data_IF_133051425987
#
_entry.id   IF_133051425987
#
_cell.length_a   1.000
_cell.length_b   1.000
_cell.length_c   1.000
_cell.angle_alpha   90.00
_cell.angle_beta   90.00
_cell.angle_gamma   90.00
#
_symmetry.space_group_name_H-M   'P 1'
#
loop_
_entity.id
_entity.type
_entity.pdbx_description
1 polymer ?
#
# COMPACT_ATOMS: atom_id res chain seq x y z
N UNK A 1 20.46 30.74 -7.17
CA UNK A 1 20.41 29.24 -7.75
C UNK A 1 18.97 29.49 -8.32
N UNK A 2 18.28 28.64 -9.42
CA UNK A 2 17.21 28.58 -9.23
C UNK A 2 17.01 27.49 -8.47
N UNK A 3 15.80 27.44 -7.94
CA UNK A 3 14.69 26.44 -7.29
C UNK A 3 14.81 25.09 -7.90
N UNK A 4 15.43 24.12 -7.56
CA UNK A 4 15.60 22.70 -7.93
C UNK A 4 14.22 22.45 -8.82
N UNK A 5 14.20 22.01 -10.10
CA UNK A 5 12.39 21.43 -10.54
C UNK A 5 11.67 20.57 -9.36
N UNK A 6 10.58 21.31 -9.34
CA UNK A 6 9.67 20.04 -8.93
C UNK A 6 9.22 19.19 -9.67
N UNK A 7 9.10 17.85 -8.80
CA UNK A 7 8.65 16.75 -9.03
C UNK A 7 6.61 16.65 -8.44
N UNK A 8 6.47 16.65 -9.77
CA UNK A 8 4.82 16.67 -9.76
C UNK A 8 4.14 14.73 -10.11
N UNK A 9 3.29 14.39 -9.16
CA UNK A 9 2.42 13.00 -9.18
C UNK A 9 1.28 13.19 -10.00
N UNK A 10 1.25 13.34 -11.39
CA UNK A 10 0.26 13.78 -12.59
C UNK A 10 -0.71 13.30 -12.60
N UNK A 11 -1.15 11.75 -11.78
CA UNK A 11 -2.15 10.90 -12.12
C UNK A 11 -1.77 9.64 -11.08
N UNK A 12 -3.01 8.39 -10.93
CA UNK A 12 -2.71 7.64 -10.49
C UNK A 12 -4.22 6.39 -11.02
N UNK A 13 -3.57 5.52 -11.48
CA UNK A 13 -4.79 4.20 -12.17
C UNK A 13 -4.75 3.28 -11.08
N UNK A 14 -5.49 2.70 -10.79
CA UNK A 14 -5.81 1.58 -9.65
C UNK A 14 -6.12 0.49 -10.52
N UNK A 15 -5.72 -0.97 -9.65
CA UNK A 15 -6.44 -2.28 -10.28
C UNK A 15 -6.67 -3.13 -9.01
N UNK A 16 -7.75 -3.80 -9.00
CA UNK A 16 -8.25 -5.06 -7.96
C UNK A 16 -8.31 -6.20 -9.23
N UNK A 17 -7.98 -7.22 -8.15
CA UNK A 17 -8.74 -8.56 -8.98
C UNK A 17 -10.32 -8.43 -8.65
N UNK A 18 -10.86 -9.44 -9.34
CA UNK A 18 -12.29 -9.86 -9.27
C UNK A 18 -12.69 -10.23 -8.35
N UNK A 19 -12.17 -11.21 -7.33
CA UNK A 19 -13.05 -12.08 -6.80
C UNK A 19 -12.98 -11.43 -5.18
N UNK A 20 -14.09 -10.77 -4.61
CA UNK A 20 -13.48 -10.57 -3.07
C UNK A 20 -14.26 -12.07 -2.61
N UNK A 21 -13.05 -12.41 -1.53
CA UNK A 21 -13.07 -13.44 -0.31
C UNK A 21 -12.99 -12.86 1.03
N UNK A 22 -14.06 -11.57 1.31
CA UNK A 22 -13.93 -11.21 2.34
C UNK A 22 -14.55 -11.87 3.65
N UNK A 23 -15.62 -12.21 3.56
CA UNK A 23 -16.47 -12.73 4.05
C UNK A 23 -16.35 -14.29 4.16
N UNK A 24 -15.82 -14.96 2.97
CA UNK A 24 -15.31 -16.20 2.65
C UNK A 24 -14.05 -16.74 3.77
N UNK A 25 -13.25 -15.81 4.09
CA UNK A 25 -12.19 -15.66 4.51
C UNK A 25 -12.67 -15.58 6.05
N UNK A 26 -13.43 -14.85 6.75
CA UNK A 26 -14.26 -14.38 7.69
C UNK A 26 -14.75 -16.37 8.24
N UNK A 27 -15.78 -16.56 7.60
CA UNK A 27 -16.45 -18.08 7.76
C UNK A 27 -15.15 -19.05 7.61
N UNK A 28 -14.01 -19.30 7.39
CA UNK A 28 -13.34 -19.86 7.28
C UNK A 28 -12.20 -20.03 8.58
N UNK A 29 -11.96 -18.47 8.22
CA UNK A 29 -11.00 -18.40 10.13
C UNK A 29 -11.67 -18.52 11.02
N UNK A 30 -12.93 -17.71 11.33
CA UNK A 30 -13.78 -18.43 12.52
C UNK A 30 -13.81 -20.02 12.72
N UNK A 31 -13.75 -20.66 11.67
CA UNK A 31 -13.59 -22.40 11.31
C UNK A 31 -12.45 -22.56 12.57
N UNK A 32 -11.35 -22.15 12.27
CA UNK A 32 -10.16 -22.48 12.63
C UNK A 32 -9.75 -21.95 14.01
N UNK A 33 -10.26 -21.13 14.49
CA UNK A 33 -9.95 -20.34 15.97
C UNK A 33 -10.59 -21.18 17.30
N UNK A 34 -10.02 -21.21 18.08
CA UNK A 34 -10.77 -22.24 19.08
C UNK A 34 -12.04 -21.41 19.67
N UNK A 35 -12.99 -22.26 20.28
CA UNK A 35 -14.21 -22.04 20.23
C UNK A 35 -14.49 -21.08 21.48
N UNK A 36 -13.34 -20.57 22.24
CA UNK A 36 -13.19 -20.01 23.73
C UNK A 36 -13.26 -18.54 22.93
N UNK A 37 -12.83 -18.36 21.85
CA UNK A 37 -12.38 -17.12 20.87
C UNK A 37 -13.22 -16.74 20.36
N UNK A 38 -14.08 -17.42 19.48
CA UNK A 38 -15.02 -17.26 18.26
C UNK A 38 -15.67 -15.81 18.69
N UNK A 39 -16.37 -15.36 19.97
CA UNK A 39 -17.01 -14.34 20.05
C UNK A 39 -15.79 -13.60 19.70
N UNK A 40 -14.61 -12.95 20.48
CA UNK A 40 -13.66 -12.36 20.32
C UNK A 40 -13.56 -12.09 18.77
N UNK A 41 -13.57 -13.12 18.26
CA UNK A 41 -12.58 -12.84 16.79
C UNK A 41 -13.90 -12.31 16.06
N UNK A 42 -15.50 -12.51 16.45
CA UNK A 42 -16.43 -11.72 15.48
C UNK A 42 -16.73 -10.27 15.44
N UNK A 43 -16.27 -9.89 16.91
CA UNK A 43 -16.34 -8.82 17.39
C UNK A 43 -15.04 -7.81 16.75
N UNK A 44 -14.32 -8.62 16.07
CA UNK A 44 -12.87 -7.80 15.81
C UNK A 44 -12.93 -7.55 14.68
N UNK A 45 -13.39 -8.65 13.95
CA UNK A 45 -13.83 -8.89 12.34
C UNK A 45 -14.99 -7.83 11.70
N UNK A 46 -15.57 -7.34 13.08
CA UNK A 46 -16.69 -6.65 12.53
C UNK A 46 -16.48 -5.25 12.78
N UNK A 47 -15.35 -4.82 14.00
CA UNK A 47 -14.77 -3.96 14.00
C UNK A 47 -13.17 -3.97 13.13
N UNK A 48 -13.60 -4.30 12.23
CA UNK A 48 -12.00 -3.93 11.31
C UNK A 48 -12.27 -2.54 10.42
N UNK A 49 -13.47 -2.81 9.91
CA UNK A 49 -13.85 -1.52 9.03
C UNK A 49 -13.50 -1.73 7.93
N UNK A 50 -13.34 -3.24 7.35
CA UNK A 50 -13.25 -3.66 5.99
C UNK A 50 -14.91 -4.12 5.47
N UNK A 51 -15.09 -3.96 4.37
CA UNK A 51 -16.32 -4.74 4.03
C UNK A 51 -16.00 -5.48 2.39
N UNK A 52 -14.92 -5.45 1.57
CA UNK A 52 -14.55 -5.96 0.60
C UNK A 52 -12.80 -6.26 0.84
N UNK A 53 -12.21 -7.54 0.46
CA UNK A 53 -11.08 -7.75 0.00
C UNK A 53 -10.59 -8.57 -1.22
N UNK A 54 -9.76 -7.96 -2.08
CA UNK A 54 -9.68 -8.50 -3.62
C UNK A 54 -8.45 -9.52 -3.54
N UNK A 55 -8.87 -10.75 -4.13
CA UNK A 55 -8.01 -12.10 -4.71
C UNK A 55 -7.79 -12.09 -5.93
N UNK A 56 -5.96 -12.28 -6.46
CA UNK A 56 -5.85 -12.63 -7.87
C UNK A 56 -6.30 -14.55 -7.96
N UNK A 57 -6.32 -15.03 -6.32
CA UNK A 57 -6.67 -16.75 -6.53
C UNK A 57 -8.39 -16.93 -7.34
N UNK A 58 -8.28 -17.67 -8.16
CA UNK A 58 -9.72 -17.68 -8.95
C UNK A 58 -10.38 -18.43 -8.03
N UNK A 59 -11.94 -17.75 -7.18
CA UNK A 59 -13.04 -18.43 -7.32
C UNK A 59 -13.86 -18.91 -8.20
N UNK A 60 -14.04 -20.53 -7.88
CA UNK A 60 -15.19 -20.74 -9.13
C UNK A 60 -16.43 -20.67 -8.31
N UNK A 61 -17.84 -20.27 -9.43
CA UNK A 61 -18.66 -19.84 -9.14
C UNK A 61 -19.35 -19.97 -7.89
N UNK A 62 -19.16 -18.97 -6.42
CA UNK A 62 -19.95 -19.58 -5.04
C UNK A 62 -18.84 -20.18 -4.21
N UNK A 63 -17.19 -20.23 -4.88
CA UNK A 63 -16.18 -21.04 -3.91
C UNK A 63 -15.14 -19.86 -3.82
N UNK A 64 -14.82 -19.73 -2.78
CA UNK A 64 -13.29 -19.07 -2.53
C UNK A 64 -11.89 -20.32 -2.16
N UNK A 65 -10.81 -19.42 -2.51
CA UNK A 65 -9.62 -20.12 -2.62
C UNK A 65 -9.47 -21.09 -1.17
N UNK A 66 -10.11 -21.25 -0.51
CA UNK A 66 -9.90 -22.07 0.48
C UNK A 66 -11.48 -22.79 0.93
N UNK A 67 -12.07 -22.96 -0.03
CA UNK A 67 -13.63 -23.53 -0.34
C UNK A 67 -12.63 -25.30 -1.03
N UNK A 68 -13.30 -25.91 -0.75
CA UNK A 68 -13.46 -27.36 -1.73
C UNK A 68 -12.91 -27.01 -3.41
N UNK A 69 -11.36 -28.21 -3.76
CA UNK A 69 -11.40 -27.41 -4.63
C UNK A 69 -10.21 -25.88 -4.81
N UNK A 70 -10.33 -25.19 -4.27
CA UNK A 70 -9.61 -23.71 -4.02
C UNK A 70 -8.18 -24.04 -3.78
N UNK A 71 -7.07 -23.11 -4.03
CA UNK A 71 -6.03 -23.26 -3.66
C UNK A 71 -5.47 -23.65 -2.37
N UNK A 72 -6.31 -22.97 -1.31
CA UNK A 72 -6.20 -23.69 -0.38
C UNK A 72 -6.85 -24.92 0.52
N UNK A 73 -7.44 -25.54 -0.32
CA UNK A 73 -8.42 -26.31 -0.01
C UNK A 73 -8.13 -27.54 1.18
N UNK A 74 -6.98 -28.20 -0.02
CA UNK A 74 -6.75 -29.83 0.48
C UNK A 74 -5.11 -29.52 1.60
N UNK A 75 -4.64 -28.32 1.58
CA UNK A 75 -3.07 -28.50 2.03
C UNK A 75 -2.60 -27.16 1.46
N UNK A 76 -1.93 -26.30 2.79
CA UNK A 76 -1.50 -25.18 2.21
C UNK A 76 -0.25 -25.09 1.22
N UNK A 77 -0.13 -24.80 0.23
CA UNK A 77 0.72 -24.81 -1.01
C UNK A 77 2.36 -24.02 -0.57
N UNK A 78 2.97 -24.43 -0.87
CA UNK A 78 4.43 -24.36 -0.39
C UNK A 78 4.90 -23.20 -1.19
N UNK A 79 5.62 -22.08 -0.95
CA UNK A 79 6.33 -20.59 -1.14
C UNK A 79 6.35 -21.04 -3.31
N UNK A 80 6.95 -22.01 -3.64
CA UNK A 80 7.03 -22.02 -5.01
C UNK A 80 5.52 -22.03 -5.53
N UNK A 81 5.36 -23.02 -4.86
CA UNK A 81 3.55 -22.53 -6.08
C UNK A 81 2.96 -21.29 -5.92
N UNK A 82 3.26 -20.72 -5.09
CA UNK A 82 2.74 -19.24 -4.43
C UNK A 82 3.71 -18.31 -5.68
N UNK A 83 4.55 -18.39 -5.44
CA UNK A 83 5.86 -17.82 -6.58
C UNK A 83 5.23 -18.14 -7.82
N UNK A 84 4.87 -18.92 -8.43
CA UNK A 84 4.59 -19.61 -9.82
C UNK A 84 3.02 -18.52 -9.95
N UNK A 85 2.32 -18.24 -9.05
CA UNK A 85 0.56 -17.79 -9.08
C UNK A 85 1.25 -16.15 -9.36
N UNK A 86 2.41 -15.32 -7.98
CA UNK A 86 2.85 -14.56 -8.43
C UNK A 86 3.55 -13.67 -9.96
N UNK A 87 3.91 -15.07 -10.31
CA UNK A 87 4.92 -14.33 -11.47
C UNK A 87 3.92 -14.58 -12.68
N UNK A 88 3.02 -14.91 -12.43
CA UNK A 88 1.50 -14.72 -13.98
C UNK A 88 0.88 -13.77 -13.14
N UNK A 89 0.54 -13.43 -11.80
CA UNK A 89 -0.80 -12.59 -11.54
C UNK A 89 -0.49 -10.87 -11.48
N UNK A 90 0.57 -10.91 -11.32
CA UNK A 90 1.05 -9.40 -10.53
C UNK A 90 1.92 -8.63 -11.98
N UNK A 91 2.34 -8.92 -12.36
CA UNK A 91 2.41 -8.56 -13.83
C UNK A 91 0.83 -8.17 -14.37
N UNK A 92 0.17 -9.05 -14.72
CA UNK A 92 -0.83 -8.72 -15.00
C UNK A 92 -2.15 -8.20 -14.09
N UNK A 93 -1.82 -7.74 -13.14
CA UNK A 93 -2.40 -6.51 -12.34
C UNK A 93 -1.76 -4.98 -12.33
N UNK A 94 -0.58 -5.30 -12.01
CA UNK A 94 -0.29 -4.53 -13.09
C UNK A 94 -0.29 -3.44 -13.97
N UNK A 95 -0.28 -4.30 -15.09
CA UNK A 95 -0.31 -3.51 -16.15
C UNK A 95 -2.27 -3.32 -16.19
N UNK A 96 -3.08 -3.62 -15.92
CA UNK A 96 -3.98 -3.45 -15.41
C UNK A 96 -4.13 -1.81 -14.99
N UNK A 97 -3.58 -1.76 -13.37
CA UNK A 97 -3.42 -0.86 -13.06
C UNK A 97 -2.36 0.70 -13.99
N UNK A 98 -1.82 0.20 -14.93
CA UNK A 98 -0.92 1.16 -15.85
C UNK A 98 -2.29 1.42 -16.88
N UNK A 99 -3.18 0.56 -17.59
CA UNK A 99 -4.15 0.53 -18.40
C UNK A 99 -4.67 1.84 -17.55
N UNK A 100 -5.19 1.68 -16.37
CA UNK A 100 -5.91 2.65 -15.77
C UNK A 100 -5.65 3.96 -16.06
N UNK A 101 -4.41 4.38 -15.72
CA UNK A 101 -3.46 5.39 -15.84
C UNK A 101 -3.43 5.70 -16.60
N UNK A 102 -3.49 4.86 -18.28
CA UNK A 102 -3.18 5.48 -19.27
C UNK A 102 -4.84 6.08 -19.87
N UNK A 103 -5.88 6.21 -19.05
CA UNK A 103 -7.40 6.50 -19.07
C UNK A 103 -7.06 7.91 -18.87
N UNK A 104 -6.17 8.55 -18.23
CA UNK A 104 -5.91 10.01 -17.11
C UNK A 104 -4.77 10.57 -17.72
N UNK A 105 -3.58 9.63 -17.94
CA UNK A 105 -2.85 10.92 -19.03
C UNK A 105 -1.72 9.85 -19.83
N UNK A 106 -1.13 10.66 -20.63
CA UNK A 106 -0.23 10.61 -21.37
C UNK A 106 0.93 9.90 -21.20
N UNK A 107 1.10 8.02 -21.53
CA UNK A 107 2.49 7.78 -21.09
C UNK A 107 3.91 7.80 -22.03
N UNK A 108 3.72 8.25 -22.98
CA UNK A 108 4.68 8.62 -23.61
C UNK A 108 5.69 8.99 -23.36
N UNK A 109 6.91 8.88 -23.78
CA UNK A 109 8.52 9.05 -23.65
C UNK A 109 9.28 8.42 -21.62
N UNK A 110 8.06 7.62 -21.43
CA UNK A 110 8.41 6.99 -19.99
C UNK A 110 10.09 7.18 -20.17
N UNK A 111 10.78 7.11 -19.63
CA UNK A 111 12.39 7.33 -18.93
C UNK A 111 12.59 6.51 -17.44
N UNK A 112 11.94 6.34 -17.03
CA UNK A 112 12.29 5.24 -15.87
C UNK A 112 11.05 4.76 -15.31
N UNK A 113 11.44 3.29 -14.83
CA UNK A 113 10.21 2.43 -14.11
C UNK A 113 10.91 2.12 -13.20
N UNK A 114 9.65 2.26 -11.68
CA UNK A 114 9.85 1.99 -10.46
C UNK A 114 8.90 1.17 -10.07
N UNK A 115 9.17 -0.26 -9.86
CA UNK A 115 8.61 -0.96 -9.24
C UNK A 115 8.62 -1.27 -7.52
N UNK A 116 7.59 -1.04 -6.56
CA UNK A 116 7.72 -1.60 -5.09
C UNK A 116 6.56 -3.00 -5.36
N UNK A 117 7.37 -3.67 -5.17
CA UNK A 117 6.45 -5.39 -4.39
C UNK A 117 7.18 -6.11 -3.39
N UNK A 118 6.31 -6.49 -2.47
CA UNK A 118 6.81 -7.00 -1.55
C UNK A 118 6.13 -8.30 -0.72
N UNK A 119 5.42 -9.05 -2.15
CA UNK A 119 4.36 -10.15 -1.66
C UNK A 119 4.93 -11.37 -2.96
N UNK A 120 6.02 -10.89 -3.51
CA UNK A 120 6.93 -11.91 -4.46
C UNK A 120 7.88 -11.77 -5.14
N UNK A 121 8.79 -12.76 -5.27
CA UNK A 121 9.36 -12.52 -6.41
C UNK A 121 9.72 -13.85 -7.43
N UNK A 122 10.59 -13.47 -9.21
CA UNK A 122 10.48 -13.51 -10.09
C UNK A 122 11.21 -13.05 -11.06
N UNK A 123 11.88 -14.00 -11.26
CA UNK A 123 13.37 -13.74 -12.48
C UNK A 123 13.36 -14.24 -14.06
N UNK A 124 13.08 -13.41 -15.35
CA UNK A 124 13.26 -11.91 -14.77
C UNK A 124 12.27 -11.44 -14.09
N UNK A 125 12.30 -10.05 -13.44
CA UNK A 125 12.00 -9.28 -12.55
C UNK A 125 10.79 -8.62 -12.97
N UNK A 126 9.92 -8.59 -12.44
CA UNK A 126 8.76 -7.58 -12.48
C UNK A 126 8.41 -6.63 -13.23
N UNK A 127 9.68 -5.77 -12.82
CA UNK A 127 9.92 -4.66 -13.91
C UNK A 127 10.51 -4.93 -14.97
N UNK A 128 11.13 -5.96 -15.35
CA UNK A 128 11.35 -5.97 -16.69
C UNK A 128 10.12 -6.46 -17.63
N UNK A 129 9.69 -7.59 -17.17
CA UNK A 129 8.22 -8.25 -17.56
C UNK A 129 7.25 -6.64 -17.84
N UNK A 130 7.28 -5.87 -17.23
CA UNK A 130 6.44 -4.40 -17.07
C UNK A 130 7.29 -3.85 -18.55
N UNK A 131 8.28 -3.78 -18.30
CA UNK A 131 9.20 -2.71 -19.27
C UNK A 131 8.66 -3.27 -21.02
N UNK A 132 9.36 -4.79 -20.55
CA UNK A 132 8.62 -5.33 -22.34
C UNK A 132 7.59 -5.46 -22.69
N UNK A 133 6.58 -5.25 -21.93
CA UNK A 133 4.92 -5.15 -22.22
C UNK A 133 4.81 -3.86 -22.74
N UNK A 134 5.33 -2.93 -22.08
CA UNK A 134 4.92 -1.75 -22.83
C UNK A 134 5.65 -0.91 -23.69
N UNK A 135 7.21 -1.88 -24.31
CA UNK A 135 7.73 -1.69 -25.30
C UNK A 135 8.64 -0.34 -24.90
N UNK A 136 8.90 -0.39 -23.52
CA UNK A 136 10.22 0.60 -22.94
C UNK A 136 11.57 -0.23 -22.70
N UNK A 137 12.30 -0.37 -24.04
CA UNK A 137 13.61 -1.54 -24.02
C UNK A 137 14.98 -0.66 -23.16
N UNK A 138 14.41 0.69 -23.55
CA UNK A 138 16.09 1.83 -22.49
C UNK A 138 15.24 2.32 -21.53
N UNK A 139 14.21 1.71 -20.80
CA UNK A 139 13.82 2.77 -19.26
C UNK A 139 14.54 2.28 -18.70
N UNK A 140 15.18 2.96 -17.50
CA UNK A 140 16.13 2.88 -16.26
C UNK A 140 15.16 2.07 -15.16
N UNK A 141 15.28 1.21 -14.96
CA UNK A 141 14.75 0.29 -13.74
C UNK A 141 14.77 0.27 -12.59
N UNK A 142 14.20 -0.26 -11.97
CA UNK A 142 13.98 -0.34 -10.22
C UNK A 142 13.71 -1.05 -9.84
N UNK A 143 14.02 -2.43 -8.43
CA UNK A 143 12.70 -2.58 -8.46
C UNK A 143 13.07 -2.42 -6.86
N UNK A 144 11.99 -2.08 -6.52
CA UNK A 144 11.91 -1.84 -4.55
C UNK A 144 10.98 -3.39 -3.88
N UNK A 145 11.75 -4.21 -2.89
CA UNK A 145 11.12 -5.51 -2.87
C UNK A 145 11.69 -5.53 -0.64
N UNK A 146 10.79 -5.88 -0.21
CA UNK A 146 10.76 -6.52 0.91
C UNK A 146 10.84 -5.34 1.58
N UNK A 147 9.82 -4.17 1.67
CA UNK A 147 9.88 -2.81 2.96
C UNK A 147 8.65 -2.82 3.50
N UNK A 148 7.62 -3.57 2.55
CA UNK A 148 6.31 -3.38 3.26
C UNK A 148 5.65 -2.21 3.05
N UNK A 149 4.78 -1.80 4.07
CA UNK A 149 3.38 -0.89 3.62
C UNK A 149 4.09 0.75 3.21
N UNK A 150 5.49 1.14 3.61
CA UNK A 150 5.71 2.36 3.26
C UNK A 150 6.55 1.84 2.17
N UNK A 151 6.59 1.27 1.22
CA UNK A 151 7.29 0.99 0.01
C UNK A 151 7.05 1.67 -1.21
N UNK A 152 5.22 2.08 -1.16
CA UNK A 152 4.82 3.54 -1.89
C UNK A 152 5.84 5.10 -1.76
N UNK A 153 5.79 5.33 -0.37
CA UNK A 153 6.76 6.73 -0.24
C UNK A 153 7.99 6.09 -0.38
N UNK A 154 8.56 5.24 -0.35
CA UNK A 154 9.75 4.94 -0.88
C UNK A 154 10.41 4.98 -2.30
N UNK A 155 9.00 4.62 -3.44
CA UNK A 155 9.09 4.50 -4.87
C UNK A 155 8.57 5.94 -5.62
N UNK A 156 7.95 6.37 -4.69
CA UNK A 156 7.57 8.18 -5.05
C UNK A 156 8.57 9.03 -4.71
N UNK A 157 9.69 8.92 -3.29
CA UNK A 157 10.70 9.95 -3.46
C UNK A 157 11.82 9.63 -4.17
N UNK A 158 11.78 8.02 -4.36
CA UNK A 158 12.71 7.77 -5.56
C UNK A 158 12.60 8.53 -6.71
N UNK A 159 11.23 8.41 -7.51
CA UNK A 159 10.78 9.46 -8.86
C UNK A 159 10.92 11.09 -8.56
N UNK A 160 10.83 11.27 -7.52
CA UNK A 160 11.06 12.63 -6.83
C UNK A 160 12.44 13.11 -6.91
N UNK A 161 13.28 12.45 -6.52
CA UNK A 161 14.45 12.36 -6.74
C UNK A 161 15.28 12.29 -8.15
N UNK A 162 14.68 11.31 -9.03
CA UNK A 162 15.28 10.87 -10.45
C UNK A 162 14.60 12.51 -11.29
N UNK A 163 13.26 12.75 -11.15
CA UNK A 163 12.62 14.07 -11.77
C UNK A 163 13.68 15.40 -11.22
N UNK A 164 13.67 15.22 -9.76
CA UNK A 164 14.85 16.58 -9.74
C UNK A 164 16.17 16.75 -10.11
N UNK A 165 16.95 15.38 -10.25
CA UNK A 165 18.03 15.45 -10.99
C UNK A 165 18.17 15.24 -12.29
N UNK A 166 16.97 15.18 -13.08
CA UNK A 166 16.89 15.31 -14.71
C UNK A 166 15.00 16.17 -14.45
N UNK A 167 14.75 17.12 -14.68
CA UNK A 167 13.88 17.24 -15.07
C UNK A 167 12.96 16.89 -16.30
N UNK A 168 13.95 16.37 -17.59
CA UNK A 168 12.92 15.94 -18.51
C UNK A 168 12.59 14.60 -17.76
N UNK A 169 12.79 13.60 -17.30
CA UNK A 169 12.26 12.31 -16.77
C UNK A 169 11.14 12.44 -16.44
N UNK A 170 10.48 11.12 -17.18
CA UNK A 170 8.89 10.77 -16.87
C UNK A 170 9.38 9.56 -16.38
N UNK A 171 8.93 9.64 -14.70
CA UNK A 171 9.24 8.38 -14.29
C UNK A 171 7.55 7.79 -14.18
N UNK A 172 7.58 6.29 -14.62
CA UNK A 172 6.33 5.32 -14.07
C UNK A 172 6.64 4.44 -12.58
N UNK A 173 5.78 5.13 -11.68
CA UNK A 173 5.85 4.20 -10.17
C UNK A 173 4.68 2.99 -9.96
N UNK A 174 5.08 2.31 -10.19
CA UNK A 174 3.78 1.09 -10.08
C UNK A 174 4.19 -0.05 -8.95
N UNK A 175 3.09 0.30 -7.93
CA UNK A 175 3.11 -0.98 -6.61
C UNK A 175 1.91 -2.32 -6.93
N UNK A 176 2.31 -3.08 -6.89
CA UNK A 176 1.46 -4.27 -6.95
C UNK A 176 1.79 -5.83 -5.79
N UNK A 177 0.83 -5.72 -5.18
CA UNK A 177 0.85 -6.95 -4.13
C UNK A 177 -0.05 -7.84 -4.21
N UNK A 178 -0.01 -9.03 -3.53
CA UNK A 178 -0.72 -10.19 -3.84
C UNK A 178 -0.63 -10.79 -2.42
N UNK A 179 -1.52 -10.78 -1.54
CA UNK A 179 -0.98 -11.20 -0.11
C UNK A 179 -1.50 -11.65 0.21
N UNK A 180 -2.71 -12.25 -0.80
CA UNK A 180 -3.52 -13.54 -0.56
C UNK A 180 -3.34 -14.54 -0.67
N UNK A 181 -2.01 -14.46 -1.25
CA UNK A 181 -0.90 -16.04 -1.82
C UNK A 181 -0.18 -16.25 -0.38
N UNK A 182 -0.14 -15.71 1.08
CA UNK A 182 0.58 -16.10 2.15
C UNK A 182 -0.31 -16.50 2.90
N UNK A 183 -1.58 -16.73 3.16
CA UNK A 183 -2.44 -17.53 3.83
C UNK A 183 -1.61 -18.79 4.64
N UNK A 184 -1.73 -18.26 6.18
CA UNK A 184 -0.83 -19.30 7.04
C UNK A 184 -2.09 -20.40 8.02
N UNK A 185 -1.31 -21.52 8.04
CA UNK A 185 -2.30 -22.25 9.16
C UNK A 185 -2.10 -21.97 10.41
N UNK A 186 -2.97 -21.57 11.21
CA UNK A 186 -2.90 -21.23 12.64
C UNK A 186 -3.81 -21.51 13.19
N UNK A 187 -4.50 -21.35 14.16
CA UNK A 187 -5.44 -21.43 15.50
C UNK A 187 -5.86 -20.22 16.09
N UNK A 188 -4.52 -19.57 16.38
CA UNK A 188 -4.04 -18.21 17.53
C UNK A 188 -5.41 -17.46 16.63
N UNK A 189 -5.78 -16.62 17.24
CA UNK A 189 -6.32 -15.06 17.26
C UNK A 189 -5.65 -14.26 16.29
N UNK A 190 -4.44 -13.84 16.68
CA UNK A 190 -4.08 -12.40 16.18
C UNK A 190 -3.32 -12.45 14.79
N UNK A 191 -3.01 -13.91 14.49
CA UNK A 191 -2.61 -13.99 13.39
C UNK A 191 -3.78 -13.99 12.21
N UNK A 192 -4.84 -14.44 13.06
CA UNK A 192 -5.87 -14.78 12.04
C UNK A 192 -6.54 -13.21 11.80
N UNK A 193 -6.46 -12.80 12.52
CA UNK A 193 -6.91 -10.63 12.59
C UNK A 193 -6.05 -10.05 12.15
N UNK A 194 -4.65 -10.50 12.03
CA UNK A 194 -3.82 -9.65 10.84
C UNK A 194 -3.95 -10.13 9.62
N UNK A 195 -4.02 -11.47 8.94
CA UNK A 195 -4.34 -12.13 7.63
C UNK A 195 -6.02 -11.33 7.19
N UNK A 196 -6.82 -11.14 8.22
CA UNK A 196 -8.54 -10.40 8.09
C UNK A 196 -8.18 -8.75 7.10
N UNK A 197 -7.03 -8.30 7.32
CA UNK A 197 -6.94 -7.06 6.49
C UNK A 197 -6.24 -6.78 5.51
N UNK A 198 -5.72 -8.09 4.97
CA UNK A 198 -5.22 -7.91 3.85
C UNK A 198 -5.84 -8.66 2.38
N UNK A 199 -5.59 -7.78 1.38
CA UNK A 199 -6.12 -7.95 0.14
C UNK A 199 -4.91 -7.70 -0.98
N UNK A 200 -5.30 -7.93 -2.33
CA UNK A 200 -4.76 -7.80 -3.41
C UNK A 200 -4.71 -6.56 -4.23
N UNK A 201 -3.83 -5.59 -4.35
CA UNK A 201 -4.29 -4.92 -5.58
C UNK A 201 -3.00 -4.39 -6.67
N UNK A 202 -3.29 -3.53 -7.16
CA UNK A 202 -1.84 -2.20 -8.04
C UNK A 202 -2.84 -1.14 -8.02
N UNK A 203 -0.98 -0.61 -7.90
CA UNK A 203 -1.61 0.72 -8.72
C UNK A 203 -0.38 1.37 -9.39
N UNK A 204 -0.65 2.56 -10.29
CA UNK A 204 0.71 3.04 -10.90
C UNK A 204 0.61 4.36 -11.15
N UNK A 205 1.24 5.21 -11.37
CA UNK A 205 1.51 6.65 -11.13
C UNK A 205 2.43 7.17 -12.02
N UNK A 206 2.18 8.70 -12.93
CA UNK A 206 3.44 9.30 -13.57
C UNK A 206 3.70 9.91 -12.49
N UNK A 207 4.97 10.29 -12.48
CA UNK A 207 6.07 11.58 -11.93
C UNK A 207 6.80 12.14 -12.86
N UNK A 208 6.09 13.45 -13.06
CA UNK A 208 7.39 14.26 -13.92
C UNK A 208 7.71 15.52 -13.33
N UNK A 209 8.38 16.34 -14.11
CA UNK A 209 9.10 17.74 -14.24
C UNK A 209 7.44 18.81 -14.10
N UNK A 210 7.52 19.74 -12.62
CA UNK A 210 6.69 20.69 -13.03
C UNK A 210 6.94 21.92 -13.43
N UNK A 211 6.02 22.44 -14.08
CA UNK A 211 6.07 23.83 -14.62
C UNK A 211 4.82 24.50 -14.12
N UNK A 212 5.36 25.84 -14.44
CA UNK A 212 3.70 26.72 -14.47
C UNK A 212 2.04 26.34 -14.70
N UNK A 213 1.70 25.21 -15.57
CA UNK A 213 0.62 24.76 -16.13
C UNK A 213 0.67 23.25 -15.84
N UNK A 214 1.47 23.06 -14.67
CA UNK A 214 1.23 21.70 -14.54
C UNK A 214 0.16 21.13 -13.67
N UNK A 215 -0.44 20.62 -13.43
CA UNK A 215 -1.43 20.06 -12.53
C UNK A 215 -1.45 18.87 -11.81
N UNK A 216 -1.67 18.72 -10.58
CA UNK A 216 -1.42 17.78 -9.86
C UNK A 216 -1.46 17.57 -8.51
N UNK A 217 -0.49 16.67 -7.82
CA UNK A 217 0.34 16.45 -6.15
C UNK A 217 1.72 16.84 -6.42
N UNK A 218 2.49 17.50 -6.21
CA UNK A 218 3.37 17.86 -5.71
C UNK A 218 4.05 17.47 -4.72
N UNK A 219 5.29 16.69 -4.79
CA UNK A 219 6.00 15.20 -4.12
C UNK A 219 6.77 16.77 -3.34
N UNK A 220 7.16 17.09 -2.43
CA UNK A 220 7.72 17.79 -1.35
C UNK A 220 9.23 17.39 -1.21
N UNK A 221 9.09 17.75 0.61
CA UNK A 221 9.94 17.30 1.51
C UNK A 221 9.54 15.57 1.71
N UNK A 222 10.58 15.13 1.86
CA UNK A 222 10.43 13.43 2.28
C UNK A 222 11.13 13.51 3.88
N UNK A 223 10.03 12.75 3.88
CA UNK A 223 10.43 12.52 5.73
C UNK A 223 10.67 10.78 6.12
N UNK A 224 11.46 10.42 6.89
CA UNK A 224 11.95 8.88 7.55
C UNK A 224 11.99 8.86 8.96
N UNK A 225 11.50 7.76 9.70
CA UNK A 225 11.88 7.79 10.55
C UNK A 225 11.95 6.26 11.25
N UNK A 226 13.12 5.49 11.72
CA UNK A 226 12.59 4.39 12.41
C UNK A 226 12.37 4.74 13.99
N UNK A 227 11.64 3.93 14.29
CA UNK A 227 11.04 4.23 16.04
C UNK A 227 12.07 3.42 16.89
N UNK A 228 12.59 3.92 18.02
CA UNK A 228 13.33 3.06 18.75
C UNK A 228 12.34 1.69 19.37
N UNK A 229 12.98 0.92 19.51
CA UNK A 229 12.99 -0.28 20.53
C UNK A 229 11.56 -1.07 19.74
N UNK A 230 11.74 -0.81 18.35
CA UNK A 230 10.40 -1.82 17.62
C UNK A 230 10.28 -2.65 17.02
N UNK A 231 11.54 -2.87 16.88
CA UNK A 231 12.06 -4.12 15.69
C UNK A 231 11.29 -5.45 14.90
N UNK A 232 10.85 -5.80 16.83
CA UNK A 232 9.89 -6.79 16.33
C UNK A 232 8.68 -6.50 16.45
N UNK A 233 8.43 -5.44 16.32
CA UNK A 233 6.32 -5.20 15.94
C UNK A 233 6.08 -5.71 14.80
N UNK A 234 6.52 -5.82 13.80
CA UNK A 234 6.14 -5.47 12.41
C UNK A 234 7.23 -6.41 11.98
N UNK A 235 6.97 -7.53 11.72
CA UNK A 235 8.04 -8.47 10.76
C UNK A 235 7.32 -9.25 9.89
N UNK A 236 8.34 -9.45 8.74
CA UNK A 236 7.92 -10.30 7.66
C UNK A 236 9.08 -11.40 7.47
N UNK A 237 8.53 -12.61 7.19
CA UNK A 237 9.56 -13.58 7.03
C UNK A 237 9.43 -14.85 6.14
N UNK A 238 9.89 -15.33 4.85
CA UNK A 238 9.77 -16.09 3.89
C UNK A 238 9.95 -17.41 5.19
N UNK A 239 8.98 -18.10 4.35
CA UNK A 239 8.90 -19.55 4.63
C UNK A 239 8.59 -20.78 4.11
N UNK A 240 8.61 -21.87 4.18
CA UNK A 240 8.43 -22.99 3.32
C UNK A 240 7.36 -23.17 2.74
N UNK A 241 5.97 -22.25 3.54
CA UNK A 241 4.70 -22.12 2.98
C UNK A 241 4.00 -20.82 2.90
N UNK A 242 4.91 -19.87 2.21
CA UNK A 242 4.92 -18.56 1.75
C UNK A 242 5.40 -17.37 2.84
N UNK A 243 5.12 -16.37 2.86
CA UNK A 243 5.26 -15.14 3.78
C UNK A 243 4.76 -15.27 5.02
N UNK A 244 5.23 -15.41 6.02
CA UNK A 244 4.84 -15.65 7.26
C UNK A 244 4.94 -13.89 7.78
N UNK A 245 3.65 -13.44 8.30
CA UNK A 245 4.10 -11.83 8.87
C UNK A 245 3.12 -12.09 10.46
N UNK A 246 4.26 -11.15 10.93
CA UNK A 246 3.63 -10.96 12.55
C UNK A 246 3.55 -9.61 12.44
N UNK A 247 2.48 -9.30 13.44
CA UNK A 247 1.88 -7.92 13.49
C UNK A 247 1.52 -7.68 14.78
N UNK A 248 2.33 -7.36 15.81
CA UNK A 248 1.78 -7.20 17.08
C UNK A 248 0.58 -6.26 17.57
N UNK A 249 -0.34 -6.37 18.33
CA UNK A 249 -1.17 -5.82 18.80
C UNK A 249 -0.90 -3.91 19.28
N UNK A 250 0.59 -3.79 20.04
CA UNK A 250 1.25 -2.73 20.51
C UNK A 250 1.22 -1.70 19.08
N UNK A 251 1.16 -2.37 17.87
CA UNK A 251 1.90 -1.23 16.65
C UNK A 251 1.13 -0.01 17.15
N UNK A 252 -0.28 0.20 17.47
CA UNK A 252 -1.13 1.72 17.13
C UNK A 252 -0.84 1.74 18.15
N UNK A 253 -0.37 1.94 19.30
CA UNK A 253 -0.35 2.27 20.39
C UNK A 253 1.37 3.29 20.63
N UNK A 254 2.48 2.15 19.67
CA UNK A 254 3.74 2.37 19.82
C UNK A 254 3.37 3.72 18.40
N UNK A 255 2.60 3.70 17.59
CA UNK A 255 2.62 4.82 16.44
C UNK A 255 2.32 6.27 17.43
N UNK A 256 0.99 6.05 17.95
CA UNK A 256 0.41 7.18 18.72
C UNK A 256 1.67 8.03 19.77
N UNK A 257 2.21 6.67 20.69
CA UNK A 257 3.15 7.25 21.28
C UNK A 257 4.11 8.86 20.35
N UNK A 258 4.68 7.96 19.48
CA UNK A 258 5.24 8.61 18.24
C UNK A 258 5.32 9.64 17.93
N UNK A 259 4.13 10.19 17.71
CA UNK A 259 3.41 11.30 17.21
C UNK A 259 3.04 11.99 18.21
N UNK A 260 2.84 11.62 19.30
CA UNK A 260 2.78 12.23 20.48
C UNK A 260 4.34 13.63 20.45
N UNK A 261 5.47 13.34 19.82
CA UNK A 261 6.50 13.49 19.77
C UNK A 261 6.35 15.18 19.28
N UNK A 262 6.88 16.52 20.10
CA UNK A 262 6.52 17.31 18.80
C UNK A 262 7.64 17.95 17.60
N UNK A 263 8.79 17.07 18.35
CA UNK A 263 10.00 17.28 17.15
C UNK A 263 9.48 16.67 15.76
N UNK A 264 8.85 15.29 16.10
CA UNK A 264 8.74 14.52 14.94
C UNK A 264 7.83 15.22 14.22
N UNK A 265 6.60 15.49 14.74
CA UNK A 265 5.60 15.83 14.04
C UNK A 265 5.83 17.35 13.43
N UNK A 266 6.53 17.96 14.05
CA UNK A 266 7.21 19.20 12.91
C UNK A 266 8.03 19.09 12.08
N UNK A 267 8.76 17.58 12.25
CA UNK A 267 9.47 17.45 10.86
C UNK A 267 8.35 16.80 9.62
N UNK A 268 7.46 16.33 10.49
CA UNK A 268 6.18 15.96 9.29
C UNK A 268 5.17 16.95 8.57
N UNK A 269 5.32 17.64 9.42
CA UNK A 269 4.55 19.06 8.75
C UNK A 269 5.25 20.46 8.71
N UNK A 270 6.55 20.27 8.51
CA UNK A 270 7.43 21.21 8.58
C UNK A 270 7.03 22.75 9.46
N UNK A 271 6.22 22.57 10.78
CA UNK A 271 6.14 23.24 11.87
C UNK A 271 4.77 23.38 11.64
N UNK A 272 3.69 23.13 10.35
CA UNK A 272 2.61 23.64 10.33
C UNK A 272 1.45 22.95 11.34
N UNK A 273 0.31 23.62 11.62
CA UNK A 273 -0.08 22.85 12.23
C UNK A 273 -1.08 21.57 11.83
N UNK A 274 -1.07 20.23 12.25
CA UNK A 274 -1.51 19.00 11.87
C UNK A 274 -2.82 18.84 11.20
N UNK A 275 -3.81 20.00 11.89
CA UNK A 275 -5.09 20.13 11.75
C UNK A 275 -5.44 21.04 10.31
N UNK A 276 -4.36 21.83 9.78
CA UNK A 276 -4.22 22.74 8.58
C UNK A 276 -3.89 22.24 7.24
N UNK A 277 -3.89 20.92 7.68
CA UNK A 277 -3.32 20.25 6.76
C UNK A 277 -4.08 18.98 6.19
N UNK A 278 -4.10 18.65 4.60
CA UNK A 278 -4.58 16.77 4.23
C UNK A 278 -3.99 16.05 4.71
N UNK A 279 -4.28 14.76 5.20
CA UNK A 279 -3.77 13.67 5.35
C UNK A 279 -3.62 12.47 4.46
N UNK A 280 -2.77 12.30 3.95
CA UNK A 280 -2.79 10.58 3.01
C UNK A 280 -2.35 9.59 3.76
N UNK A 281 -3.39 8.97 4.92
CA UNK A 281 -2.30 7.70 5.48
C UNK A 281 -2.37 6.40 5.52
N UNK A 282 -1.52 5.37 4.85
CA UNK A 282 -1.60 4.22 4.71
C UNK A 282 -2.56 3.59 5.30
N UNK A 283 -3.34 3.09 5.02
CA UNK A 283 -4.80 2.33 5.64
C UNK A 283 -4.01 1.17 6.26
N UNK A 284 -3.31 0.73 7.04
CA UNK A 284 -2.98 -0.93 7.30
C UNK A 284 -3.68 -1.56 8.28
N UNK A 285 -5.02 -0.61 8.84
CA UNK A 285 -5.86 -1.15 9.56
C UNK A 285 -6.47 -0.05 10.34
N UNK A 286 -7.72 -0.62 10.73
CA UNK A 286 -8.61 0.76 11.30
C UNK A 286 -7.72 1.16 12.77
N UNK A 287 -7.37 0.28 13.65
CA UNK A 287 -6.19 1.13 15.21
C UNK A 287 -5.84 1.85 15.02
N UNK A 288 -4.94 1.56 13.42
CA UNK A 288 -3.94 2.29 12.86
C UNK A 288 -3.95 3.98 12.65
N UNK A 289 -5.03 3.88 11.50
CA UNK A 289 -6.07 5.16 11.63
C UNK A 289 -6.40 5.71 12.75
N UNK A 290 -7.09 5.12 13.64
CA UNK A 290 -7.55 5.73 14.97
C UNK A 290 -5.99 6.66 15.75
N UNK A 291 -5.08 5.40 16.00
CA UNK A 291 -3.85 6.09 16.48
C UNK A 291 -3.71 7.32 16.13
N UNK A 292 -3.19 7.55 14.53
CA UNK A 292 -3.36 8.57 14.08
C UNK A 292 -3.87 9.62 14.12
N UNK A 293 -5.10 9.87 13.80
CA UNK A 293 -6.23 10.63 14.17
C UNK A 293 -6.19 11.17 15.54
N UNK A 294 -6.03 10.25 16.25
CA UNK A 294 -6.53 10.83 18.15
C UNK A 294 -4.76 11.34 18.37
N UNK A 295 -3.93 11.12 18.15
CA UNK A 295 -2.56 11.71 18.58
C UNK A 295 -2.03 12.82 17.56
N UNK A 296 -2.90 12.90 16.39
CA UNK A 296 -2.44 14.57 16.05
C UNK A 296 -3.69 15.38 16.04
N UNK A 297 -4.96 15.20 16.89
CA UNK A 297 -5.88 15.58 17.38
C UNK A 297 -6.78 15.94 16.18
N UNK A 298 -6.59 15.00 14.86
CA UNK A 298 -7.32 15.74 13.48
C UNK A 298 -9.17 15.45 13.70
N UNK A 299 -9.50 16.01 12.97
CA UNK A 299 -11.03 16.11 12.75
C UNK A 299 -11.51 14.47 11.89
N UNK A 300 -12.62 14.44 12.69
CA UNK A 300 -13.17 12.80 12.38
C UNK A 300 -13.38 12.87 10.80
N UNK A 301 -13.44 13.48 10.01
CA UNK A 301 -13.21 13.44 8.46
C UNK A 301 -11.73 13.51 7.45
N UNK A 302 -10.89 14.13 8.72
CA UNK A 302 -9.87 14.07 7.94
C UNK A 302 -8.82 13.15 7.45
N UNK A 303 -9.47 11.67 8.13
CA UNK A 303 -8.56 10.56 7.28
C UNK A 303 -10.00 10.00 6.89
N UNK A 304 -10.82 10.54 5.96
CA UNK A 304 -11.95 9.54 5.04
C UNK A 304 -11.46 8.74 3.75
N UNK A 305 -10.47 9.54 3.15
CA UNK A 305 -10.27 8.67 2.32
C UNK A 305 -9.09 7.09 2.44
N UNK A 306 -8.96 7.47 3.45
CA UNK A 306 -7.74 6.39 3.91
C UNK A 306 -8.86 5.42 4.70
N UNK A 307 -9.77 5.83 5.55
CA UNK A 307 -10.67 4.80 5.76
C UNK A 307 -11.86 4.35 5.14
N UNK A 308 -11.76 4.70 3.58
CA UNK A 308 -12.82 4.26 2.65
C UNK A 308 -11.76 3.32 1.86
N UNK A 309 -10.45 3.38 1.70
CA UNK A 309 -9.76 2.64 0.66
C UNK A 309 -9.78 1.23 2.08
N UNK A 310 -9.36 1.18 3.47
CA UNK A 310 -9.67 0.42 4.35
C UNK A 310 -10.73 -0.66 3.78
N UNK A 311 -11.90 0.43 3.67
CA UNK A 311 -13.51 -0.92 3.75
C UNK A 311 -13.65 -1.35 2.42
N UNK A 312 -13.01 -0.68 1.39
CA UNK A 312 -13.17 -0.95 -0.17
C UNK A 312 -12.45 -1.72 -0.57
N UNK A 313 -11.14 -2.18 0.03
CA UNK A 313 -10.08 -3.13 -0.30
C UNK A 313 -8.87 -4.13 0.54
N UNK A 314 -9.46 -3.63 2.05
CA UNK A 314 -8.71 -4.30 2.81
C UNK A 314 -7.32 -3.39 2.63
N UNK A 315 -6.12 -3.95 3.69
CA UNK A 315 -4.89 -3.60 3.28
C UNK A 315 -4.04 -4.17 2.51
N UNK A 316 -3.24 -3.66 1.14
CA UNK A 316 -2.97 -3.97 0.22
C UNK A 316 -1.82 -3.69 -0.01
N UNK A 317 -0.97 -3.45 1.53
CA UNK A 317 0.53 -3.45 1.43
C UNK A 317 0.74 -1.75 0.66
N UNK A 318 1.95 -2.07 0.18
CA UNK A 318 2.50 -0.23 -0.71
C UNK A 318 1.64 -0.21 -1.37
N UNK A 319 0.25 -1.05 -2.28
CA UNK A 319 -0.30 -0.31 -3.30
C UNK A 319 -1.35 0.65 -2.35
N UNK A 320 -1.87 -0.02 -1.09
CA UNK A 320 -3.12 1.02 -0.19
C UNK A 320 -2.73 2.61 -0.61
N UNK A 321 -1.72 2.92 -0.02
CA UNK A 321 -1.61 4.21 -0.21
C UNK A 321 -1.62 5.06 -1.88
N UNK A 322 -0.85 4.21 -2.52
CA UNK A 322 -1.58 4.76 -3.66
C UNK A 322 -3.15 5.11 -4.01
N UNK A 323 -3.72 4.02 -3.96
CA UNK A 323 -5.00 4.25 -3.69
C UNK A 323 -5.63 5.38 -2.62
N UNK A 324 -5.25 5.63 -2.19
CA UNK A 324 -5.79 6.71 -0.75
C UNK A 324 -5.30 8.50 -1.84
N UNK A 325 -3.85 8.74 -2.46
CA UNK A 325 -3.65 9.32 -3.11
C UNK A 325 -4.53 9.65 -4.07
N UNK A 326 -4.97 8.09 -4.99
CA UNK A 326 -5.67 8.82 -6.13
C UNK A 326 -7.30 9.40 -5.86
N UNK A 327 -7.37 8.87 -4.43
CA UNK A 327 -9.39 9.27 -3.87
C UNK A 327 -9.07 10.96 -3.45
N UNK A 328 -7.91 11.40 -3.36
CA UNK A 328 -7.72 12.52 -2.94
C UNK A 328 -7.20 13.39 -4.42
N UNK A 329 -6.44 12.68 -5.39
CA UNK A 329 -6.36 13.42 -6.72
C UNK A 329 -7.92 13.28 -7.45
N UNK A 330 -8.17 12.68 -7.61
CA UNK A 330 -10.24 12.61 -7.47
C UNK A 330 -10.81 13.45 -7.32
N UNK A 331 -11.23 13.81 -5.33
CA UNK A 331 -11.48 14.72 -5.09
C UNK A 331 -10.63 15.71 -3.75
N UNK A 332 -9.52 16.42 -4.55
CA UNK A 332 -9.09 17.29 -3.94
C UNK A 332 -9.47 17.59 -2.57
N UNK A 333 -9.14 18.05 -1.75
CA UNK A 333 -9.20 18.40 -0.15
C UNK A 333 -9.36 19.93 -0.63
N UNK A 334 -9.78 20.81 0.23
CA UNK A 334 -10.06 22.05 0.64
C UNK A 334 -9.19 22.97 0.86
N UNK A 335 -7.39 22.25 1.61
CA UNK A 335 -6.35 23.12 1.85
C UNK A 335 -5.48 22.52 0.92
N UNK A 336 -4.41 22.95 0.57
CA UNK A 336 -3.69 22.77 -0.36
C UNK A 336 -2.50 21.77 0.01
N UNK A 337 -1.87 21.87 1.13
CA UNK A 337 -0.53 21.70 1.81
C UNK A 337 -1.02 20.25 2.45
N UNK A 338 -0.39 18.89 2.40
CA UNK A 338 -0.58 17.40 3.30
C UNK A 338 0.65 17.24 3.41
N UNK A 339 0.06 15.70 3.81
CA UNK A 339 1.49 14.61 4.54
C UNK A 339 0.67 13.04 4.02
N UNK A 340 1.81 12.62 3.13
CA UNK A 340 1.42 11.15 3.14
C UNK A 340 2.29 10.54 4.11
N UNK A 341 1.68 9.41 4.74
CA UNK A 341 2.43 8.73 5.67
C UNK A 341 2.17 7.56 5.47
N UNK A 342 3.15 6.61 6.01
CA UNK A 342 3.01 5.05 5.97
C UNK A 342 3.58 4.42 7.41
N UNK A 343 3.42 3.48 7.68
CA UNK A 343 4.04 2.77 8.77
C UNK A 343 4.38 1.37 8.40
N UNK A 344 5.71 0.53 8.40
CA UNK A 344 5.86 -0.82 8.20
C UNK A 344 6.95 -1.22 9.15
N UNK A 345 7.40 -2.74 8.66
CA UNK A 345 8.57 -3.00 9.16
C UNK A 345 9.71 -2.31 10.16
N UNK A 346 10.40 -2.59 11.31
CA UNK A 346 11.07 -1.91 11.79
C UNK A 346 11.00 -0.86 13.15
N UNK A 347 9.75 -0.78 13.48
CA UNK A 347 9.11 -0.03 13.08
C UNK A 347 9.59 1.33 12.75
N UNK A 348 9.64 1.53 10.91
CA UNK A 348 9.59 2.74 10.27
C UNK A 348 8.45 3.47 9.89
N UNK A 349 8.69 4.98 10.02
CA UNK A 349 7.34 6.09 9.41
C UNK A 349 8.51 6.38 8.35
N UNK A 350 7.26 6.51 7.45
CA UNK A 350 7.88 6.96 5.96
C UNK A 350 7.01 7.92 5.52
N UNK A 351 7.22 9.42 4.82
CA UNK A 351 6.31 10.25 4.47
C UNK A 351 7.03 11.01 3.36
N UNK A 352 6.12 11.56 3.29
CA UNK A 352 6.32 12.89 1.92
C UNK A 352 5.35 14.18 2.20
N UNK A 353 5.80 15.59 2.17
CA UNK A 353 4.73 16.29 2.45
C UNK A 353 4.60 16.59 1.07
N UNK A 354 3.02 16.86 0.45
CA UNK A 354 2.24 16.88 -0.54
C UNK A 354 1.98 18.32 -0.69
N UNK A 355 1.46 19.48 -1.92
CA UNK A 355 0.45 20.14 -1.87
C UNK A 355 -0.27 20.29 -3.55
N UNK A 356 -1.00 20.39 -2.98
CA UNK A 356 -2.00 20.08 -4.71
C UNK A 356 -1.68 21.73 -5.69
N UNK A 357 -1.62 21.93 -6.92
CA UNK A 357 -1.67 22.70 -7.88
C UNK A 357 -2.56 22.20 -9.04
N UNK A 358 -3.88 22.86 -9.09
CA UNK A 358 -4.86 23.37 -9.38
C UNK A 358 -4.65 23.83 -11.47
#
# INVERSE_FOLDING_TARGET
MPLPPYACLRAIGTAVPANDIHNAFIGWAKAQVEPRHAALFDRMAARAGITHRWSVLPGSAGHSPVDAGGFYADALPGTAARMAVYAEAAPALALAAIDDLATRVELDGVTHLVVASCTGFVAPGIDQIIAARLGLPTAERLLIGFMGCYAAVVALRTARHIVRSDPAARVLVVTVELSTLHLQATHEIEPLLAMLQFGDGAAAALVTGADAETQGLMLEAPFAATLPDSEALIRWNITDTGFAMHLDGAVPGRIATALHDPALVATLTDGAPAQDLFWAVHAGGRSILDAVQGALALDGTALAASRAVLSDNGNMWSATLMFVLARLLAAPPAVEQGVALAFGPGLAAEGLRLRFVA
#
